data_IF_872142769262
#
_entry.id   IF_872142769262
#
_cell.length_a   1.000
_cell.length_b   1.000
_cell.length_c   1.000
_cell.angle_alpha   90.00
_cell.angle_beta   90.00
_cell.angle_gamma   90.00
#
_symmetry.space_group_name_H-M   'P 1'
#
loop_
_entity.id
_entity.type
_entity.pdbx_description
1 polymer ?
#
# COMPACT_ATOMS: atom_id res chain seq x y z
N UNK A 1 17.36 -70.40 -61.25
CA UNK A 1 17.52 -70.41 -59.41
C UNK A 1 17.85 -68.86 -59.30
N UNK A 2 18.90 -68.13 -60.20
CA UNK A 2 19.33 -66.69 -59.94
C UNK A 2 18.05 -65.81 -59.69
N UNK A 3 17.20 -66.19 -60.47
CA UNK A 3 15.73 -64.58 -60.86
C UNK A 3 15.16 -64.64 -59.41
N UNK A 4 14.47 -66.07 -58.49
CA UNK A 4 14.39 -66.12 -57.25
C UNK A 4 14.96 -65.30 -56.31
N UNK A 5 16.23 -65.66 -56.06
CA UNK A 5 17.21 -64.92 -55.17
C UNK A 5 17.14 -63.39 -55.16
N UNK A 6 17.18 -62.42 -56.44
CA UNK A 6 17.29 -61.26 -56.95
C UNK A 6 15.83 -60.50 -56.30
N UNK A 7 14.60 -61.65 -56.37
CA UNK A 7 13.38 -61.19 -56.38
C UNK A 7 12.91 -61.04 -54.57
N UNK A 8 13.74 -61.79 -53.62
CA UNK A 8 13.18 -61.96 -52.48
C UNK A 8 14.27 -60.78 -52.03
N UNK A 9 15.53 -60.75 -52.39
CA UNK A 9 16.53 -59.64 -51.67
C UNK A 9 15.45 -58.14 -52.13
N UNK A 10 14.84 -57.93 -53.25
CA UNK A 10 14.25 -56.71 -53.22
C UNK A 10 12.94 -56.36 -52.68
N UNK A 11 12.47 -57.46 -52.66
CA UNK A 11 11.31 -57.24 -51.69
C UNK A 11 11.48 -57.14 -50.23
N UNK A 12 12.08 -57.44 -49.54
CA UNK A 12 12.73 -57.56 -48.25
C UNK A 12 13.26 -56.15 -48.15
N UNK A 13 14.55 -55.62 -49.11
CA UNK A 13 14.90 -54.07 -48.95
C UNK A 13 13.69 -53.32 -49.14
N UNK A 14 12.71 -53.46 -49.60
CA UNK A 14 11.28 -52.44 -50.02
C UNK A 14 10.09 -52.60 -48.71
N UNK A 15 10.32 -53.79 -48.26
CA UNK A 15 9.51 -54.15 -46.82
C UNK A 15 10.54 -53.51 -45.61
N UNK A 16 11.55 -53.46 -45.94
CA UNK A 16 12.62 -52.61 -44.75
C UNK A 16 12.23 -51.06 -45.25
N UNK A 17 12.23 -50.67 -46.12
CA UNK A 17 12.44 -49.60 -46.95
C UNK A 17 10.76 -49.10 -45.99
N UNK A 18 9.83 -49.64 -46.26
CA UNK A 18 8.42 -49.47 -46.15
C UNK A 18 8.16 -49.18 -44.48
N UNK A 19 8.91 -50.24 -44.01
CA UNK A 19 8.78 -50.29 -42.08
C UNK A 19 9.68 -49.20 -41.83
N UNK A 20 11.45 -48.69 -42.43
CA UNK A 20 11.97 -47.55 -42.22
C UNK A 20 10.60 -46.15 -42.47
N UNK A 21 10.24 -45.78 -43.38
CA UNK A 21 9.27 -44.52 -43.97
C UNK A 21 8.20 -44.71 -42.68
N UNK A 22 7.93 -45.78 -42.25
CA UNK A 22 6.15 -45.83 -41.20
C UNK A 22 6.71 -45.67 -40.02
N UNK A 23 7.96 -46.03 -39.51
CA UNK A 23 8.76 -46.03 -38.23
C UNK A 23 9.21 -44.17 -38.05
N UNK A 24 9.54 -44.19 -39.05
CA UNK A 24 10.42 -42.56 -39.30
C UNK A 24 9.36 -41.67 -40.00
N UNK A 25 7.93 -42.42 -40.18
CA UNK A 25 6.58 -41.76 -40.65
C UNK A 25 6.06 -40.59 -39.95
N UNK A 26 4.94 -39.70 -40.31
CA UNK A 26 4.65 -37.71 -40.08
C UNK A 26 4.51 -37.70 -38.17
N UNK A 27 4.40 -39.15 -37.38
CA UNK A 27 4.68 -38.55 -36.02
C UNK A 27 6.16 -38.10 -35.68
N UNK A 28 7.20 -38.35 -36.50
CA UNK A 28 8.79 -37.32 -36.18
C UNK A 28 8.54 -35.86 -36.06
N UNK A 29 7.96 -35.41 -37.46
CA UNK A 29 6.98 -34.02 -37.95
C UNK A 29 6.22 -33.68 -37.21
N UNK A 30 5.17 -34.25 -36.88
CA UNK A 30 4.41 -34.10 -35.47
C UNK A 30 4.54 -34.03 -33.95
N UNK A 31 6.04 -34.90 -33.45
CA UNK A 31 6.20 -34.87 -32.46
C UNK A 31 7.41 -33.23 -32.85
N UNK A 32 7.67 -33.19 -33.25
CA UNK A 32 8.75 -32.01 -33.29
C UNK A 32 7.61 -30.64 -33.46
N UNK A 33 6.58 -30.20 -34.04
CA UNK A 33 5.39 -29.69 -34.18
C UNK A 33 4.82 -29.49 -32.61
N UNK A 34 4.96 -30.45 -32.02
CA UNK A 34 4.24 -30.40 -30.76
C UNK A 34 4.92 -29.57 -29.94
N UNK A 35 6.46 -30.50 -29.91
CA UNK A 35 7.42 -29.93 -29.33
C UNK A 35 7.77 -28.41 -29.41
N UNK A 36 7.76 -27.96 -30.57
CA UNK A 36 7.79 -26.17 -30.65
C UNK A 36 6.95 -25.65 -30.04
N UNK A 37 5.08 -25.97 -30.74
CA UNK A 37 4.25 -25.31 -30.10
C UNK A 37 4.43 -25.47 -28.50
N UNK A 38 4.56 -26.79 -27.69
CA UNK A 38 4.95 -26.48 -26.37
C UNK A 38 6.21 -25.64 -25.90
N UNK A 39 7.18 -25.50 -26.61
CA UNK A 39 7.87 -24.42 -26.10
C UNK A 39 7.14 -23.23 -26.23
N UNK A 40 6.86 -22.65 -27.47
CA UNK A 40 6.33 -21.36 -27.36
C UNK A 40 5.17 -21.49 -26.59
N UNK A 41 4.13 -22.03 -25.97
CA UNK A 41 3.58 -21.84 -25.03
C UNK A 41 4.27 -21.62 -23.77
N UNK A 42 5.07 -22.21 -23.59
CA UNK A 42 5.87 -21.97 -22.00
C UNK A 42 6.23 -20.46 -22.29
N UNK A 43 7.16 -20.03 -23.29
CA UNK A 43 7.36 -18.47 -23.58
C UNK A 43 6.45 -17.68 -23.36
N UNK A 44 5.11 -17.89 -23.74
CA UNK A 44 4.21 -17.22 -23.13
C UNK A 44 3.73 -17.13 -21.91
N UNK A 45 3.50 -18.47 -21.27
CA UNK A 45 3.88 -18.39 -19.81
C UNK A 45 4.55 -17.64 -19.02
N UNK A 46 5.53 -17.79 -19.70
CA UNK A 46 7.17 -17.19 -18.66
C UNK A 46 7.26 -15.66 -19.28
N UNK A 47 6.41 -15.04 -20.22
CA UNK A 47 6.00 -13.56 -20.73
C UNK A 47 4.73 -13.22 -19.53
N UNK A 48 4.26 -14.21 -19.26
CA UNK A 48 2.89 -14.31 -18.59
C UNK A 48 2.93 -13.71 -16.74
N UNK A 49 4.06 -14.74 -16.33
CA UNK A 49 4.42 -14.48 -15.23
C UNK A 49 5.45 -13.38 -14.65
N UNK A 50 6.57 -12.84 -15.97
CA UNK A 50 7.09 -11.70 -15.98
C UNK A 50 6.14 -10.54 -15.36
N UNK A 51 5.61 -10.57 -16.84
CA UNK A 51 4.19 -9.62 -16.51
C UNK A 51 3.39 -9.16 -15.10
N UNK A 52 2.97 -10.13 -14.36
CA UNK A 52 2.64 -9.99 -13.10
C UNK A 52 3.90 -9.69 -12.33
N UNK A 53 4.46 -10.57 -12.24
CA UNK A 53 5.90 -9.64 -11.36
C UNK A 53 6.43 -7.88 -11.44
N UNK A 54 6.22 -8.00 -13.08
CA UNK A 54 6.96 -6.35 -13.14
C UNK A 54 5.16 -5.71 -11.88
N UNK A 55 4.15 -6.10 -12.77
CA UNK A 55 2.61 -5.35 -11.92
C UNK A 55 3.03 -5.15 -10.52
N UNK A 56 3.29 -6.73 -10.11
CA UNK A 56 3.66 -6.33 -8.79
C UNK A 56 4.29 -5.68 -7.54
N UNK A 57 5.64 -5.63 -8.35
CA UNK A 57 6.68 -4.99 -8.27
C UNK A 57 6.36 -3.24 -7.85
N UNK A 58 6.10 -2.79 -8.93
CA UNK A 58 5.25 -1.25 -8.78
C UNK A 58 4.48 -1.50 -7.62
N UNK A 59 3.90 -1.80 -7.43
CA UNK A 59 2.90 -2.22 -6.15
C UNK A 59 3.42 -1.99 -4.36
N UNK A 60 4.53 -3.19 -4.90
CA UNK A 60 5.54 -2.79 -3.11
C UNK A 60 6.30 -1.30 -3.49
N UNK A 61 6.68 -1.17 -4.53
CA UNK A 61 7.48 0.21 -4.24
C UNK A 61 6.89 1.37 -4.21
N UNK A 62 5.37 1.27 -4.88
CA UNK A 62 4.13 2.67 -4.57
C UNK A 62 3.83 2.64 -3.19
N UNK A 63 3.69 1.11 -2.21
CA UNK A 63 3.00 1.04 -1.23
C UNK A 63 4.37 1.28 0.04
N UNK A 64 5.42 1.48 -0.57
CA UNK A 64 6.64 1.67 0.60
C UNK A 64 6.96 3.28 0.58
N UNK A 65 6.63 3.42 -0.73
CA UNK A 65 7.01 4.96 -1.25
C UNK A 65 5.74 5.86 0.29
N UNK A 66 4.18 5.48 -0.17
CA UNK A 66 3.31 5.90 0.02
C UNK A 66 3.02 5.83 1.90
N UNK A 67 4.25 4.53 2.53
CA UNK A 67 4.76 4.57 4.06
C UNK A 67 5.49 5.40 4.37
N UNK A 68 6.60 5.36 3.57
CA UNK A 68 7.71 6.56 4.15
C UNK A 68 6.97 8.30 4.11
N UNK A 69 5.95 8.44 2.92
CA UNK A 69 5.37 9.51 2.92
C UNK A 69 4.79 9.86 4.24
N UNK A 70 4.09 8.69 4.47
CA UNK A 70 2.84 8.90 6.19
C UNK A 70 3.69 8.91 6.89
N UNK A 71 4.80 8.04 7.37
CA UNK A 71 5.86 8.32 8.19
C UNK A 71 6.23 9.65 8.63
N UNK A 72 6.71 10.25 7.33
CA UNK A 72 7.33 11.86 7.52
C UNK A 72 6.11 12.40 7.89
N UNK A 73 4.62 12.68 7.40
CA UNK A 73 3.63 13.24 7.56
C UNK A 73 3.69 13.21 9.63
N UNK A 74 3.93 12.44 10.16
CA UNK A 74 4.22 11.98 11.67
C UNK A 74 5.27 12.70 12.25
N UNK A 75 6.32 12.59 11.43
CA UNK A 75 7.67 13.37 12.06
C UNK A 75 8.12 14.38 11.94
N UNK A 76 7.79 15.23 10.67
CA UNK A 76 8.34 16.55 10.14
C UNK A 76 6.78 17.09 10.56
N UNK A 77 7.65 18.60 10.84
CA UNK A 77 6.58 19.52 11.13
C UNK A 77 6.50 20.60 10.45
N UNK A 78 7.56 20.74 8.97
CA UNK A 78 8.55 21.76 8.70
C UNK A 78 8.28 21.47 7.21
N UNK A 79 7.88 20.66 6.40
CA UNK A 79 7.32 20.45 5.21
C UNK A 79 5.87 21.39 4.88
N UNK A 80 5.85 22.25 3.77
CA UNK A 80 4.57 23.07 3.17
C UNK A 80 3.28 22.34 3.19
N UNK A 81 2.36 22.82 3.72
CA UNK A 81 0.81 21.92 3.14
C UNK A 81 0.97 21.71 1.63
N UNK A 82 1.17 22.95 1.04
CA UNK A 82 1.18 22.64 -0.52
C UNK A 82 1.88 21.18 -1.34
N UNK A 83 3.33 21.17 -0.73
CA UNK A 83 4.42 19.77 -1.31
C UNK A 83 3.62 18.53 -1.30
N UNK A 84 3.28 18.32 0.92
CA UNK A 84 2.41 17.56 1.58
C UNK A 84 1.32 17.13 0.41
N UNK A 85 0.14 17.81 0.52
CA UNK A 85 -0.87 17.71 -0.45
C UNK A 85 -1.06 17.33 -2.13
N UNK A 86 0.45 17.37 -2.96
CA UNK A 86 0.75 17.37 -4.29
C UNK A 86 1.46 15.80 -3.68
N UNK A 87 2.10 15.54 -3.39
CA UNK A 87 2.99 14.75 -3.07
C UNK A 87 1.86 12.82 -2.37
N UNK A 88 0.63 13.19 -1.97
CA UNK A 88 -0.03 12.67 -1.70
C UNK A 88 -0.75 12.21 -3.13
N UNK A 89 -1.60 13.17 -3.33
CA UNK A 89 -2.51 13.08 -4.31
C UNK A 89 -1.85 11.85 -5.90
N UNK A 90 -0.54 12.37 -6.10
CA UNK A 90 0.03 12.02 -6.92
C UNK A 90 0.73 10.34 -6.68
N UNK A 91 1.04 9.98 -5.34
CA UNK A 91 0.90 8.39 -4.55
C UNK A 91 -0.25 7.65 -4.67
N UNK A 92 -1.96 8.30 -4.34
CA UNK A 92 -2.66 7.69 -4.03
C UNK A 92 -3.24 7.33 -5.66
N UNK A 93 -2.86 8.21 -6.91
CA UNK A 93 -3.36 8.00 -8.37
C UNK A 93 -2.78 6.41 -8.75
N UNK A 94 -1.22 6.97 -8.09
CA UNK A 94 -0.48 5.82 -8.70
C UNK A 94 -0.58 4.36 -7.92
N UNK A 95 -1.37 4.34 -6.68
CA UNK A 95 -1.79 3.07 -6.11
C UNK A 95 -3.05 2.62 -6.53
N UNK A 96 -4.10 3.68 -6.93
CA UNK A 96 -5.36 3.47 -7.32
C UNK A 96 -4.96 2.80 -8.86
N UNK A 97 -4.04 3.36 -9.71
CA UNK A 97 -3.45 2.59 -11.14
C UNK A 97 -3.53 1.60 -11.12
N UNK A 98 -2.27 1.38 -9.95
CA UNK A 98 -1.41 -0.01 -9.93
C UNK A 98 -2.51 -1.26 -9.66
N UNK A 99 -3.41 -0.92 -8.23
CA UNK A 99 -4.08 -1.90 -8.14
C UNK A 99 -5.00 -2.35 -9.44
N UNK A 100 -5.63 -1.36 -10.04
CA UNK A 100 -6.46 -1.19 -11.49
C UNK A 100 -5.78 -2.47 -12.23
N UNK A 101 -4.36 -2.35 -12.63
CA UNK A 101 -3.58 -3.12 -13.70
C UNK A 101 -3.31 -4.38 -12.96
N UNK A 102 -3.01 -4.61 -11.60
CA UNK A 102 -3.18 -5.88 -11.08
C UNK A 102 -4.02 -6.66 -10.93
N UNK A 103 -5.48 -6.14 -10.91
CA UNK A 103 -6.96 -6.41 -11.66
C UNK A 103 -7.15 -6.85 -13.07
N UNK A 104 -6.57 -6.27 -13.94
CA UNK A 104 -6.55 -6.51 -15.50
C UNK A 104 -5.70 -7.55 -15.73
N UNK A 105 -4.58 -7.64 -14.47
CA UNK A 105 -3.34 -9.08 -14.87
C UNK A 105 -4.42 -10.28 -14.62
N UNK A 106 -5.23 -10.53 -13.21
CA UNK A 106 -5.88 -10.83 -12.79
C UNK A 106 -7.16 -11.41 -13.69
N UNK A 107 -7.60 -10.73 -14.45
CA UNK A 107 -9.23 -10.90 -15.39
C UNK A 107 -8.46 -11.46 -16.83
N UNK A 108 -7.56 -11.44 -17.32
CA UNK A 108 -6.88 -11.73 -18.24
C UNK A 108 -7.09 -12.95 -18.47
N UNK A 109 -7.79 -13.54 -19.86
CA UNK A 109 -8.09 -14.50 -20.01
C UNK A 109 -6.59 -15.49 -20.52
N UNK A 110 -7.16 -17.08 -20.10
CA UNK A 110 -5.50 -17.95 -20.20
C UNK A 110 -5.41 -17.93 -21.20
N UNK A 111 -4.01 -18.21 -21.64
CA UNK A 111 -3.31 -18.24 -23.07
C UNK A 111 -3.88 -19.70 -23.76
N UNK A 112 -4.22 -19.14 -25.39
CA UNK A 112 -5.58 -19.97 -25.56
C UNK A 112 -4.29 -21.01 -26.68
N UNK A 113 -5.21 -22.31 -25.81
CA UNK A 113 -4.14 -23.56 -26.69
C UNK A 113 -4.95 -24.25 -27.13
N UNK A 114 -4.29 -24.41 -28.88
CA UNK A 114 -5.17 -25.28 -29.33
C UNK A 114 -5.98 -26.31 -29.34
N UNK A 115 -5.14 -27.23 -28.86
CA UNK A 115 -5.36 -28.53 -28.64
C UNK A 115 -5.31 -29.24 -27.56
N UNK A 116 -5.97 -30.08 -27.04
CA UNK A 116 -6.25 -30.40 -25.75
C UNK A 116 -4.95 -31.54 -25.05
N UNK A 117 -4.72 -32.00 -25.67
CA UNK A 117 -3.09 -32.59 -25.59
C UNK A 117 -2.26 -31.36 -24.92
N UNK A 118 -1.74 -30.74 -25.41
CA UNK A 118 -1.40 -29.37 -25.17
C UNK A 118 -1.88 -28.63 -23.73
N UNK A 119 -3.19 -28.00 -23.80
CA UNK A 119 -3.46 -28.23 -22.27
C UNK A 119 -3.65 -29.52 -21.26
N UNK A 120 -3.39 -30.80 -21.24
CA UNK A 120 -3.13 -31.40 -20.48
C UNK A 120 -1.43 -31.82 -20.23
N UNK A 121 -0.31 -31.12 -21.26
CA UNK A 121 1.07 -31.17 -20.51
C UNK A 121 1.38 -30.01 -20.02
N UNK A 122 0.38 -28.60 -19.98
CA UNK A 122 0.61 -27.42 -19.47
C UNK A 122 -0.06 -27.35 -18.11
N UNK A 123 -1.18 -28.39 -17.58
CA UNK A 123 -2.24 -28.16 -16.94
C UNK A 123 -1.46 -27.61 -15.69
N UNK A 124 -0.34 -28.27 -15.18
CA UNK A 124 -0.42 -27.70 -13.61
C UNK A 124 0.79 -26.22 -13.83
N UNK A 125 1.13 -25.44 -14.89
CA UNK A 125 1.35 -24.28 -15.16
C UNK A 125 0.56 -23.31 -15.28
N UNK A 126 -0.77 -23.92 -15.95
CA UNK A 126 -1.87 -23.17 -16.05
C UNK A 126 -2.39 -22.96 -15.27
N UNK A 127 -2.43 -23.96 -13.92
CA UNK A 127 -3.58 -23.88 -12.97
C UNK A 127 -2.70 -23.02 -11.54
N UNK A 128 -0.82 -23.05 -11.79
CA UNK A 128 -0.14 -22.14 -10.78
C UNK A 128 -0.18 -20.20 -11.42
N UNK A 129 -0.35 -20.58 -12.84
CA UNK A 129 -0.44 -19.12 -13.30
C UNK A 129 -1.85 -18.61 -13.04
N UNK A 130 -2.97 -19.32 -13.04
CA UNK A 130 -4.60 -18.89 -12.56
C UNK A 130 -4.47 -18.24 -10.86
N UNK A 131 -3.89 -19.19 -10.36
CA UNK A 131 -3.54 -18.72 -8.46
C UNK A 131 -2.77 -17.77 -8.25
N UNK A 132 -1.83 -17.29 -9.03
CA UNK A 132 -0.98 -16.33 -9.33
C UNK A 132 -1.63 -14.63 -9.57
N UNK A 133 -2.05 -15.28 -11.02
CA UNK A 133 -3.41 -14.05 -11.22
C UNK A 133 -4.46 -13.84 -10.06
N UNK A 134 -4.89 -14.50 -9.48
CA UNK A 134 -6.04 -14.67 -8.16
C UNK A 134 -5.18 -14.14 -6.65
N UNK A 135 -3.93 -14.36 -6.63
CA UNK A 135 -3.42 -13.20 -5.48
C UNK A 135 -2.79 -12.07 -5.98
N UNK A 136 -2.30 -11.91 -7.07
CA UNK A 136 -2.45 -10.54 -7.67
C UNK A 136 -3.89 -9.99 -7.87
N UNK A 137 -4.46 -10.48 -7.96
CA UNK A 137 -6.15 -9.80 -7.68
C UNK A 137 -6.29 -8.99 -6.24
N UNK A 138 -6.09 -10.30 -5.69
CA UNK A 138 -6.72 -9.85 -4.10
C UNK A 138 -5.46 -8.84 -3.41
N UNK A 139 -4.16 -8.80 -4.00
CA UNK A 139 -3.83 -7.81 -3.31
C UNK A 139 -3.69 -6.10 -4.33
N UNK A 140 -4.26 -6.62 -5.71
CA UNK A 140 -4.91 -5.25 -5.97
C UNK A 140 -5.85 -4.65 -5.41
N UNK A 141 -6.83 -4.84 -5.24
CA UNK A 141 -8.20 -4.68 -4.17
C UNK A 141 -7.81 -4.18 -2.69
N UNK A 142 -6.56 -4.94 -2.45
CA UNK A 142 -6.34 -4.12 -1.07
C UNK A 142 -5.34 -3.08 -1.30
N UNK A 143 -4.94 -3.10 -2.01
CA UNK A 143 -3.69 -1.80 -2.51
C UNK A 143 -4.82 -0.66 -2.89
N UNK A 144 -5.85 -1.31 -3.33
CA UNK A 144 -7.13 0.32 -3.34
C UNK A 144 -7.45 0.90 -2.19
N UNK A 145 -7.73 -0.51 -1.72
CA UNK A 145 -8.69 -0.44 -0.33
C UNK A 145 -7.59 0.85 0.74
N UNK A 146 -6.25 0.33 0.95
CA UNK A 146 -5.42 0.89 1.66
C UNK A 146 -5.00 2.37 1.11
N UNK A 147 -5.03 2.59 -0.22
CA UNK A 147 -4.72 4.20 -0.68
C UNK A 147 -5.64 4.96 -0.08
N UNK A 148 -7.17 3.99 0.17
CA UNK A 148 -8.44 5.00 0.38
C UNK A 148 -8.31 5.49 1.82
N UNK A 149 -8.05 4.46 2.80
CA UNK A 149 -7.94 4.80 3.76
C UNK A 149 -6.46 5.63 4.15
N UNK A 150 -5.34 5.20 3.46
CA UNK A 150 -4.26 6.12 3.68
C UNK A 150 -4.70 7.77 3.50
N UNK A 151 -5.55 7.97 2.11
CA UNK A 151 -6.23 9.27 2.29
C UNK A 151 -6.68 10.25 3.09
N UNK A 152 -7.81 9.46 3.80
CA UNK A 152 -8.21 9.33 5.27
C UNK A 152 -8.03 9.81 6.18
N UNK A 153 -6.37 9.10 6.84
CA UNK A 153 -6.04 9.13 7.78
C UNK A 153 -5.13 10.22 7.77
N UNK A 154 -4.17 10.36 6.14
CA UNK A 154 -3.32 11.71 5.78
C UNK A 154 -4.01 13.36 5.98
N UNK A 155 -5.31 12.82 5.79
CA UNK A 155 -6.45 14.18 5.81
C UNK A 155 -6.95 14.35 7.03
N UNK A 156 -7.19 13.72 7.83
CA UNK A 156 -7.42 13.86 9.35
C UNK A 156 -5.76 14.37 10.13
N UNK A 157 -5.10 13.75 9.92
CA UNK A 157 -4.26 14.21 10.43
C UNK A 157 -3.56 15.45 10.25
N UNK A 158 -3.34 16.31 8.78
CA UNK A 158 -3.01 17.30 8.41
C UNK A 158 -3.87 18.45 8.91
N UNK A 159 -5.66 18.00 9.09
CA UNK A 159 -6.39 18.74 9.54
C UNK A 159 -6.22 19.07 10.78
N UNK A 160 -5.94 17.86 12.17
CA UNK A 160 -5.13 18.17 13.31
C UNK A 160 -4.02 19.45 13.64
N UNK A 161 -3.17 19.24 12.58
CA UNK A 161 -2.10 19.88 12.38
C UNK A 161 -2.08 20.97 12.10
N UNK A 162 -3.20 21.61 11.55
CA UNK A 162 -4.01 22.91 10.94
C UNK A 162 -4.14 23.89 12.04
N UNK A 163 -4.81 22.86 12.47
CA UNK A 163 -6.08 23.62 13.84
C UNK A 163 -4.76 23.66 15.08
N UNK A 164 -3.71 22.60 15.47
CA UNK A 164 -2.86 23.20 16.37
C UNK A 164 -1.92 24.00 15.90
N UNK A 165 -1.80 24.53 14.84
CA UNK A 165 -0.36 25.17 14.25
C UNK A 165 -1.59 26.80 14.38
N UNK A 166 -2.90 26.70 13.72
CA UNK A 166 -3.97 27.84 14.33
C UNK A 166 -3.70 28.35 15.58
N UNK A 167 -3.57 27.50 16.61
CA UNK A 167 -4.30 27.43 18.00
C UNK A 167 -2.66 28.35 18.59
N UNK A 168 -1.37 27.81 17.78
CA UNK A 168 -0.26 27.95 18.84
C UNK A 168 0.05 29.68 17.77
N UNK A 169 0.21 29.43 16.68
CA UNK A 169 -0.16 31.17 15.95
C UNK A 169 -0.91 32.03 16.83
N UNK A 170 -2.02 31.97 16.96
CA UNK A 170 -3.22 32.27 17.68
C UNK A 170 -2.96 32.95 18.90
N UNK A 171 -2.16 31.91 20.00
CA UNK A 171 -1.30 32.30 21.23
C UNK A 171 -0.19 32.79 21.15
N UNK A 172 0.49 32.91 20.08
CA UNK A 172 1.65 33.50 20.17
C UNK A 172 1.79 34.78 19.80
N UNK A 173 0.58 35.58 19.04
CA UNK A 173 0.07 36.84 18.20
C UNK A 173 -0.62 37.40 19.46
N UNK A 174 -0.66 37.14 20.42
CA UNK A 174 -1.59 37.91 21.31
C UNK A 174 -0.51 38.96 22.29
N UNK A 175 -0.51 40.17 22.26
CA UNK A 175 0.55 40.97 23.12
C UNK A 175 0.18 40.54 24.66
N UNK A 176 1.71 40.59 25.24
CA UNK A 176 2.14 40.64 26.61
C UNK A 176 1.15 41.59 27.84
N UNK A 177 0.03 41.31 28.24
CA UNK A 177 -0.44 42.05 28.96
C UNK A 177 -0.73 41.55 30.44
N UNK A 178 -0.79 42.75 31.28
CA UNK A 178 -1.21 42.26 32.57
C UNK A 178 -2.59 42.98 33.63
N UNK A 179 -3.31 43.75 32.23
CA UNK A 179 -4.58 44.33 32.42
C UNK A 179 -5.72 43.07 32.27
N UNK A 180 -6.69 42.98 33.37
CA UNK A 180 -7.31 41.61 33.93
C UNK A 180 -8.72 41.87 32.98
N UNK A 181 -8.98 42.93 32.22
CA UNK A 181 -10.06 43.12 31.35
C UNK A 181 -9.22 42.74 29.82
N UNK A 182 -8.06 43.39 29.73
CA UNK A 182 -7.20 42.34 28.49
C UNK A 182 -7.27 41.19 28.33
N UNK A 183 -6.71 40.00 29.62
CA UNK A 183 -6.65 38.63 29.91
C UNK A 183 -7.53 38.17 29.57
N UNK A 184 -8.81 38.99 30.08
CA UNK A 184 -10.26 38.27 29.95
C UNK A 184 -10.72 38.02 28.28
N UNK A 185 -10.71 39.38 28.03
CA UNK A 185 -10.82 39.63 26.53
C UNK A 185 -10.31 37.84 25.10
N UNK A 186 -8.81 37.87 25.63
CA UNK A 186 -7.79 36.83 25.32
C UNK A 186 -8.48 35.45 25.08
N UNK A 187 -8.87 34.77 26.34
CA UNK A 187 -9.65 33.77 26.93
C UNK A 187 -11.14 34.12 26.26
N UNK A 188 -11.44 34.64 26.01
CA UNK A 188 -12.92 34.82 25.48
C UNK A 188 -12.89 34.92 23.66
N UNK A 189 -11.99 35.52 23.25
CA UNK A 189 -11.20 35.12 21.90
C UNK A 189 -10.73 33.86 21.40
N UNK A 190 -10.39 33.21 22.19
CA UNK A 190 -9.35 31.83 22.18
C UNK A 190 -10.41 30.86 22.26
N UNK A 191 -12.20 30.67 23.04
CA UNK A 191 -12.95 29.89 22.38
C UNK A 191 -12.93 29.17 21.34
N UNK A 192 -13.47 30.26 20.41
CA UNK A 192 -13.44 29.49 18.93
C UNK A 192 -12.85 28.69 18.30
N UNK A 193 -11.31 29.44 18.47
CA UNK A 193 -10.21 28.65 18.20
C UNK A 193 -9.53 27.47 18.54
N UNK A 194 -9.94 27.27 19.92
CA UNK A 194 -10.32 26.01 20.63
C UNK A 194 -11.44 24.91 20.69
N UNK A 195 -12.61 25.61 20.11
CA UNK A 195 -13.78 24.79 19.49
C UNK A 195 -13.41 23.96 17.75
N UNK A 196 -12.84 24.82 17.15
CA UNK A 196 -12.24 24.32 15.69
C UNK A 196 -11.22 23.01 16.08
N UNK A 197 -10.59 23.75 16.87
CA UNK A 197 -9.35 22.19 17.07
C UNK A 197 -10.24 21.39 17.94
N UNK A 198 -10.67 21.46 18.52
CA UNK A 198 -11.44 20.58 19.10
C UNK A 198 -12.47 19.43 18.06
N UNK A 199 -13.13 19.92 17.31
CA UNK A 199 -13.89 19.49 16.43
C UNK A 199 -12.70 18.54 15.61
N UNK A 200 -11.74 19.23 15.06
CA UNK A 200 -10.47 18.28 14.22
C UNK A 200 -10.44 17.29 15.21
N UNK A 201 -9.74 17.22 16.19
CA UNK A 201 -9.31 15.99 17.33
C UNK A 201 -10.34 15.06 16.86
N UNK A 202 -11.79 15.19 17.29
CA UNK A 202 -12.92 14.44 17.36
C UNK A 202 -13.05 14.06 15.79
N UNK A 203 -12.72 14.71 14.80
CA UNK A 203 -12.51 14.02 13.41
C UNK A 203 -11.68 13.13 13.34
N UNK A 204 -10.38 13.67 13.76
CA UNK A 204 -9.33 12.05 13.48
C UNK A 204 -9.23 11.10 14.98
N UNK A 205 -10.54 10.70 15.52
CA UNK A 205 -10.55 9.85 16.75
C UNK A 205 -11.17 8.68 15.59
N UNK A 206 -12.16 9.22 15.32
CA UNK A 206 -12.52 8.07 13.97
C UNK A 206 -11.91 7.28 12.99
N UNK A 207 -11.17 7.79 12.98
CA UNK A 207 -9.68 7.51 11.43
C UNK A 207 -8.80 6.66 12.53
N UNK A 208 -8.94 5.15 11.63
CA UNK A 208 -8.19 3.94 12.29
C UNK A 208 -6.71 4.21 11.87
N UNK A 209 -5.95 4.11 13.59
CA UNK A 209 -4.53 4.45 13.97
C UNK A 209 -4.52 6.02 14.21
N UNK A 210 -5.14 6.46 14.36
CA UNK A 210 -5.08 8.23 14.78
C UNK A 210 -5.88 8.36 16.32
N UNK A 211 -6.74 7.16 16.89
CA UNK A 211 -7.74 7.21 17.47
C UNK A 211 -6.64 7.66 19.22
N UNK A 212 -5.29 7.28 19.74
CA UNK A 212 -4.53 7.79 20.72
C UNK A 212 -4.29 8.70 20.24
N UNK A 213 -3.93 9.27 18.93
CA UNK A 213 -3.19 10.93 18.98
C UNK A 213 -3.91 11.80 18.89
N UNK A 214 -5.69 11.28 18.50
CA UNK A 214 -6.80 12.16 18.54
C UNK A 214 -6.53 12.34 20.06
N UNK A 215 -6.88 11.43 20.85
CA UNK A 215 -7.37 11.61 22.36
C UNK A 215 -6.21 12.50 23.29
N UNK A 216 -5.17 12.20 22.46
CA UNK A 216 -4.08 13.13 23.42
C UNK A 216 -4.24 14.29 22.79
N UNK A 217 -4.46 14.82 21.58
CA UNK A 217 -4.94 16.46 21.39
C UNK A 217 -6.47 16.80 22.03
N UNK A 218 -7.18 15.83 21.83
CA UNK A 218 -8.68 16.47 22.41
C UNK A 218 -8.35 16.14 23.83
N UNK A 219 -7.70 15.55 24.75
CA UNK A 219 -7.44 15.95 26.17
C UNK A 219 -6.71 17.26 26.26
N UNK A 220 -5.90 17.45 25.83
CA UNK A 220 -5.14 19.24 25.48
C UNK A 220 -5.58 20.06 25.33
N UNK A 221 -7.34 20.33 24.72
CA UNK A 221 -7.73 20.79 24.03
C UNK A 221 -8.96 21.46 25.35
N UNK A 222 -9.66 20.22 25.38
CA UNK A 222 -10.76 20.10 26.46
C UNK A 222 -10.12 20.63 27.78
N UNK A 223 -8.60 20.60 28.37
CA UNK A 223 -8.04 20.82 29.60
C UNK A 223 -8.04 22.65 29.26
N UNK A 224 -7.48 23.01 27.82
CA UNK A 224 -7.37 24.33 27.85
C UNK A 224 -8.72 25.09 28.03
N UNK A 225 -9.82 24.68 27.42
CA UNK A 225 -11.01 25.12 27.56
C UNK A 225 -11.31 25.13 28.55
N UNK A 226 -11.31 23.81 29.81
CA UNK A 226 -11.87 24.11 31.31
C UNK A 226 -11.04 25.36 32.00
N UNK A 227 -9.76 25.28 31.45
CA UNK A 227 -9.09 26.61 32.26
C UNK A 227 -9.14 28.12 31.86
N UNK A 228 -9.44 28.20 30.78
CA UNK A 228 -9.82 29.27 29.85
C UNK A 228 -11.10 29.81 30.55
N UNK A 229 -12.10 28.76 30.96
CA UNK A 229 -13.29 28.97 31.70
C UNK A 229 -13.50 29.26 33.23
N UNK A 230 -12.18 29.10 33.59
CA UNK A 230 -11.78 29.04 35.01
C UNK A 230 -11.06 30.53 34.72
N UNK A 231 -10.36 30.80 34.26
CA UNK A 231 -9.31 31.87 33.85
C UNK A 231 -10.49 33.38 33.86
N UNK A 232 -11.25 33.28 32.75
CA UNK A 232 -12.59 34.03 32.66
C UNK A 232 -13.60 33.93 34.34
N UNK A 233 -13.95 33.63 34.75
CA UNK A 233 -14.20 33.51 35.83
C UNK A 233 -13.57 34.55 36.94
N UNK A 234 -12.59 33.90 37.17
CA UNK A 234 -11.31 34.97 38.33
C UNK A 234 -11.13 36.65 37.84
N UNK A 235 -10.49 36.43 36.26
CA UNK A 235 -10.47 37.84 35.63
C UNK A 235 -12.13 38.79 36.00
N UNK A 236 -13.15 38.28 35.71
CA UNK A 236 -14.65 39.16 35.60
C UNK A 236 -14.95 39.56 37.62
N UNK A 237 -14.15 38.22 38.42
CA UNK A 237 -14.61 38.68 39.93
C UNK A 237 -13.34 39.26 40.39
N UNK A 238 -12.32 39.90 39.20
CA UNK A 238 -11.29 40.54 39.69
C UNK A 238 -9.92 40.41 40.02
N UNK A 239 -9.65 38.91 40.49
CA UNK A 239 -9.10 37.73 41.52
C UNK A 239 -8.20 37.37 40.69
N UNK A 240 -6.86 38.53 40.33
CA UNK A 240 -5.68 38.30 39.10
C UNK A 240 -4.48 37.55 40.25
N UNK A 241 -4.54 37.80 41.44
CA UNK A 241 -3.56 36.91 42.23
C UNK A 241 -4.09 35.27 42.32
N UNK A 242 -5.10 34.70 42.41
CA UNK A 242 -5.51 33.52 42.53
C UNK A 242 -4.88 33.11 40.61
N UNK A 243 -5.98 34.04 39.62
CA UNK A 243 -5.46 33.66 38.43
C UNK A 243 -4.11 33.48 38.25
N UNK A 244 -3.18 34.38 38.77
CA UNK A 244 -1.88 34.42 38.38
C UNK A 244 -1.58 33.08 38.97
N UNK A 245 -1.51 32.72 40.31
CA UNK A 245 -1.32 30.74 40.93
C UNK A 245 -1.99 30.02 40.24
N UNK A 246 -3.01 29.88 39.47
CA UNK A 246 -3.75 29.30 38.18
C UNK A 246 -2.76 29.20 37.43
N UNK A 247 -2.44 30.20 36.56
CA UNK A 247 -1.69 30.20 35.56
C UNK A 247 -0.21 29.49 35.67
N UNK A 248 0.32 29.72 36.74
CA UNK A 248 1.69 29.06 37.24
C UNK A 248 1.75 27.67 37.96
N UNK A 249 0.44 27.00 38.37
CA UNK A 249 0.11 25.51 38.85
C UNK A 249 -0.10 24.83 37.15
N UNK A 250 -0.82 25.17 36.61
CA UNK A 250 -1.07 24.15 35.33
C UNK A 250 -0.25 24.58 34.35
N UNK A 251 0.73 25.87 33.96
CA UNK A 251 1.32 26.50 32.39
C UNK A 251 2.84 26.52 33.17
N UNK A 252 3.31 26.32 34.66
CA UNK A 252 4.19 26.28 35.02
C UNK A 252 5.25 25.03 34.77
N UNK A 253 4.66 24.07 34.90
CA UNK A 253 5.32 22.88 34.20
C UNK A 253 5.75 22.51 32.72
N UNK A 254 6.96 22.05 32.05
CA UNK A 254 7.39 21.77 31.40
C UNK A 254 6.14 20.94 30.25
N UNK A 255 5.70 20.03 31.04
CA UNK A 255 4.33 19.34 30.17
C UNK A 255 3.25 19.58 31.08
N UNK A 256 2.18 21.01 30.78
CA UNK A 256 0.45 21.08 31.14
C UNK A 256 0.18 19.75 30.78
N UNK A 257 -0.71 19.68 31.28
CA UNK A 257 -1.61 18.36 31.24
C UNK A 257 -1.12 17.17 30.97
N UNK A 258 0.16 16.70 30.42
CA UNK A 258 0.74 15.73 30.14
C UNK A 258 0.68 15.69 28.56
N UNK A 259 0.44 16.45 28.05
CA UNK A 259 0.44 16.47 26.18
C UNK A 259 1.65 15.94 25.69
N UNK A 260 2.60 16.18 25.95
CA UNK A 260 3.83 16.18 25.19
C UNK A 260 3.82 14.60 25.10
N UNK A 261 4.31 13.95 26.62
CA UNK A 261 4.50 12.59 26.83
C UNK A 261 3.30 11.44 26.20
N UNK A 262 1.93 12.05 26.43
CA UNK A 262 0.76 11.23 25.74
C UNK A 262 1.37 11.11 24.11
N UNK A 263 0.95 12.79 23.65
CA UNK A 263 1.23 12.45 22.20
C UNK A 263 2.37 11.97 21.92
N UNK A 264 3.52 11.98 22.39
CA UNK A 264 5.00 11.09 21.79
C UNK A 264 5.12 9.81 22.07
N UNK A 265 3.70 9.23 22.95
CA UNK A 265 3.31 7.72 22.88
C UNK A 265 2.42 7.30 21.99
N UNK A 266 1.54 8.41 21.42
CA UNK A 266 0.52 7.97 20.55
C UNK A 266 1.32 7.79 19.22
N UNK A 267 2.15 8.99 18.65
CA UNK A 267 2.99 9.03 17.62
C UNK A 267 3.47 7.93 17.09
N UNK A 268 4.05 7.38 18.41
CA UNK A 268 5.10 5.89 18.38
C UNK A 268 4.10 4.49 17.98
N UNK A 269 3.08 5.02 18.41
CA UNK A 269 1.28 3.67 18.36
C UNK A 269 1.22 4.09 16.80
N UNK A 270 1.05 5.08 16.47
CA UNK A 270 0.40 5.55 14.82
C UNK A 270 1.72 5.07 13.67
N UNK A 271 2.82 4.79 13.96
CA UNK A 271 3.79 4.65 13.37
C UNK A 271 3.94 3.08 12.83
N UNK A 272 3.82 2.37 14.63
CA UNK A 272 3.44 0.73 14.06
C UNK A 272 2.05 0.62 14.12
N UNK A 273 0.80 0.96 14.07
CA UNK A 273 -0.54 0.43 13.80
C UNK A 273 -1.24 1.02 12.83
N UNK A 274 -2.07 0.43 11.99
CA UNK A 274 -3.09 1.42 11.53
C UNK A 274 -2.56 1.19 9.69
N UNK A 275 -2.68 2.06 9.20
CA UNK A 275 -2.54 2.42 7.66
C UNK A 275 -0.78 1.85 7.13
N UNK A 276 0.22 2.63 8.30
CA UNK A 276 1.36 2.58 8.08
C UNK A 276 1.87 1.17 8.27
N UNK A 277 1.29 0.61 9.19
CA UNK A 277 1.54 -0.93 9.21
C UNK A 277 1.32 -1.49 8.34
N UNK A 278 0.20 -1.77 7.81
CA UNK A 278 -0.89 -2.14 6.96
C UNK A 278 0.14 -1.98 5.48
N UNK A 279 0.39 -0.77 4.93
CA UNK A 279 1.35 -0.64 4.08
C UNK A 279 2.76 -1.72 3.98
N UNK A 280 3.50 -1.56 4.91
CA UNK A 280 4.52 -2.19 5.31
C UNK A 280 4.07 -4.00 4.99
N UNK A 281 3.12 -4.30 5.49
CA UNK A 281 2.97 -5.46 5.16
C UNK A 281 2.26 -5.99 3.61
N UNK A 282 1.73 -4.88 3.02
CA UNK A 282 1.49 -5.06 1.69
C UNK A 282 2.54 -5.27 0.75
N UNK A 283 3.72 -4.12 1.22
CA UNK A 283 4.58 -4.20 0.43
C UNK A 283 5.49 -5.52 0.53
N UNK A 284 5.69 -6.07 1.73
CA UNK A 284 6.24 -7.59 1.86
C UNK A 284 5.60 -8.44 0.58
N UNK A 285 3.99 -8.90 1.26
CA UNK A 285 3.59 -9.58 0.66
C UNK A 285 3.57 -9.27 -1.03
N UNK A 286 3.74 -7.91 -1.28
CA UNK A 286 4.19 -7.70 -3.03
C UNK A 286 5.38 -8.45 -3.35
N UNK A 287 6.37 -7.97 -2.86
CA UNK A 287 7.62 -8.82 -2.79
C UNK A 287 7.90 -10.04 -2.81
N UNK A 288 7.15 -10.50 -2.13
CA UNK A 288 7.13 -12.19 -2.21
C UNK A 288 6.72 -12.53 -3.68
N UNK A 289 5.28 -12.23 -3.43
CA UNK A 289 4.66 -12.40 -5.02
C UNK A 289 5.30 -12.28 -6.58
N UNK A 290 5.91 -11.23 -6.25
CA UNK A 290 7.03 -10.54 -7.23
C UNK A 290 8.10 -12.07 -7.29
N UNK A 291 8.69 -11.86 -5.82
CA UNK A 291 9.70 -13.05 -6.32
C UNK A 291 9.17 -14.37 -6.65
N UNK A 292 8.52 -15.20 -5.96
CA UNK A 292 7.71 -16.57 -6.46
C UNK A 292 7.34 -16.27 -8.40
N UNK A 293 6.64 -15.35 -8.41
CA UNK A 293 6.56 -14.94 -10.01
C UNK A 293 7.62 -15.54 -10.79
N UNK A 294 8.82 -14.49 -10.17
CA UNK A 294 9.78 -14.20 -11.41
C UNK A 294 10.29 -15.68 -11.23
N UNK A 295 10.62 -16.66 -10.29
CA UNK A 295 11.09 -18.04 -10.01
C UNK A 295 10.32 -19.18 -11.10
N UNK A 296 8.69 -19.10 -10.79
CA UNK A 296 7.82 -19.73 -12.04
C UNK A 296 8.41 -19.43 -13.26
N UNK A 297 8.49 -18.04 -14.07
CA UNK A 297 8.80 -17.26 -15.43
C UNK A 297 10.25 -18.18 -15.52
N UNK A 298 11.67 -17.95 -14.83
CA UNK A 298 12.39 -18.75 -14.86
C UNK A 298 12.53 -20.49 -15.21
N UNK A 299 11.81 -21.41 -14.17
CA UNK A 299 11.46 -22.53 -14.30
C UNK A 299 10.78 -22.84 -15.78
N UNK A 300 10.10 -22.12 -15.85
CA UNK A 300 9.13 -22.60 -17.33
C UNK A 300 9.91 -22.30 -18.54
N UNK A 301 10.61 -21.16 -18.28
CA UNK A 301 11.46 -20.97 -19.24
C UNK A 301 12.87 -21.62 -19.64
N UNK A 302 13.59 -21.97 -18.34
CA UNK A 302 14.30 -23.40 -18.11
C UNK A 302 14.10 -24.66 -18.84
N UNK A 303 12.67 -25.03 -19.11
CA UNK A 303 11.60 -26.39 -19.44
C UNK A 303 11.61 -26.47 -20.75
N UNK A 304 11.47 -25.22 -21.31
CA UNK A 304 11.56 -24.63 -23.02
C UNK A 304 12.86 -24.78 -23.48
N UNK A 305 14.18 -24.75 -22.97
CA UNK A 305 15.55 -24.65 -23.17
C UNK A 305 16.15 -26.45 -23.29
N UNK A 306 15.62 -27.00 -22.58
CA UNK A 306 15.84 -28.43 -22.54
C UNK A 306 15.32 -29.31 -23.59
N UNK A 307 15.64 -29.98 -24.77
CA UNK A 307 14.87 -30.91 -25.24
C UNK A 307 14.86 -32.36 -24.79
N UNK A 308 13.89 -32.40 -24.96
CA UNK A 308 13.70 -33.80 -24.46
C UNK A 308 12.79 -35.06 -25.43
#
# INVERSE_FOLDING_TARGET
MAVTAALVSAVVVLAAAVFALWWLGPGAEHRAEMAAATAEAREDLAVSYDGIATAVAATADTAADLRLTLQQYLTESQRSDEEITTDRLNQQAALDDLGRRLQEHADAPPPDLPDRARRRALAAELERLAAFRSSAGDLGERAVTLATRAEQWAAALLNLRAERDRYIAFVEGHPDTQNPAELRQQWESERPVLADYRSAAEAAIDVDGLDTLADAYLTYVEHNIAFGEEAIALLTLGDLDEYNTRVREVFGAEDPFGFQAAAGTALRQSLDAGVIGELGDLSVEAENLRSDAQQAARQVASASASPG
#
